data_IF_058806796684
#
_entry.id   IF_058806796684
#
_cell.length_a   1.000
_cell.length_b   1.000
_cell.length_c   1.000
_cell.angle_alpha   90.00
_cell.angle_beta   90.00
_cell.angle_gamma   90.00
#
_symmetry.space_group_name_H-M   'P 1'
#
loop_
_entity.id
_entity.type
_entity.pdbx_description
1 polymer ?
#
# COMPACT_ATOMS: atom_id res chain seq x y z
N UNK A 1 10.92 23.36 2.14
CA UNK A 1 11.86 24.26 1.17
C UNK A 1 12.79 24.71 1.60
N UNK A 2 13.87 25.66 0.91
CA UNK A 2 14.71 26.13 1.46
C UNK A 2 14.16 27.35 2.61
N UNK A 3 15.20 27.42 3.66
CA UNK A 3 14.74 28.19 4.71
C UNK A 3 13.89 27.13 5.78
N UNK A 4 13.92 26.40 5.87
CA UNK A 4 13.03 25.69 6.94
C UNK A 4 14.15 24.80 7.30
N UNK A 5 14.63 24.78 8.65
CA UNK A 5 15.59 23.93 9.38
C UNK A 5 14.60 23.29 10.53
N UNK A 6 13.83 21.81 10.28
CA UNK A 6 13.21 21.12 11.54
C UNK A 6 14.33 20.07 11.63
N UNK A 7 14.82 19.52 12.69
CA UNK A 7 15.85 18.49 12.92
C UNK A 7 15.28 17.14 12.88
N UNK A 8 13.37 17.25 13.59
CA UNK A 8 12.69 15.66 13.41
C UNK A 8 11.87 15.81 12.26
N UNK A 9 12.19 15.93 11.49
CA UNK A 9 11.55 15.40 9.85
C UNK A 9 11.91 13.84 9.97
N UNK A 10 10.14 12.77 10.06
CA UNK A 10 11.02 11.54 9.90
C UNK A 10 10.31 10.88 8.80
N UNK A 11 9.75 11.61 7.51
CA UNK A 11 9.32 11.13 6.39
C UNK A 11 9.50 12.33 5.02
N UNK A 12 10.21 12.38 4.25
CA UNK A 12 10.41 13.26 3.21
C UNK A 12 9.58 12.17 1.74
N UNK A 13 8.35 12.63 1.29
CA UNK A 13 7.49 12.03 0.39
C UNK A 13 7.66 12.79 -1.32
N UNK A 14 8.69 12.19 -2.29
CA UNK A 14 8.59 12.75 -3.23
C UNK A 14 7.31 12.45 -4.39
N UNK A 15 5.93 13.22 -4.19
CA UNK A 15 4.99 12.87 -5.21
C UNK A 15 4.96 12.27 -6.91
N UNK A 16 6.39 12.48 -6.92
CA UNK A 16 6.94 12.52 -8.33
C UNK A 16 8.40 12.52 -8.57
N UNK A 17 8.99 11.68 -9.57
CA UNK A 17 10.48 11.94 -9.85
C UNK A 17 10.92 13.09 -9.82
N UNK A 18 11.94 14.13 -8.98
CA UNK A 18 12.66 14.96 -9.38
C UNK A 18 12.70 15.76 -10.61
N UNK A 19 13.24 16.43 -11.23
CA UNK A 19 14.75 16.43 -11.91
C UNK A 19 16.07 16.30 -12.62
N UNK A 20 16.49 15.55 -11.24
CA UNK A 20 17.69 15.42 -11.15
C UNK A 20 18.17 15.04 -9.60
N UNK A 21 18.77 13.94 -9.46
CA UNK A 21 19.65 13.65 -8.12
C UNK A 21 19.97 14.76 -6.97
N UNK A 22 20.07 16.09 -7.69
CA UNK A 22 20.43 16.90 -6.51
C UNK A 22 19.59 17.42 -6.15
N UNK A 23 18.70 17.65 -6.77
CA UNK A 23 17.00 18.15 -6.35
C UNK A 23 16.51 17.46 -5.11
N UNK A 24 16.54 15.46 -5.63
CA UNK A 24 16.22 14.74 -5.29
C UNK A 24 16.98 14.51 -3.50
N UNK A 25 18.74 14.81 -3.94
CA UNK A 25 19.23 14.85 -2.55
C UNK A 25 19.49 16.10 -1.15
N UNK A 26 18.81 17.30 -1.90
CA UNK A 26 18.92 18.52 -1.30
C UNK A 26 17.53 18.35 -0.42
N UNK A 27 16.32 17.95 -0.92
CA UNK A 27 15.12 17.82 -0.53
C UNK A 27 15.16 16.49 0.76
N UNK A 28 15.55 15.24 -0.16
CA UNK A 28 15.69 14.25 1.04
C UNK A 28 16.10 14.30 2.06
N UNK A 29 17.50 14.88 1.69
CA UNK A 29 18.62 15.32 3.19
C UNK A 29 17.58 16.29 4.10
N UNK A 30 16.93 16.50 3.96
CA UNK A 30 16.01 17.52 5.11
C UNK A 30 15.38 16.40 6.01
N UNK A 31 15.84 15.02 5.89
CA UNK A 31 15.19 13.85 6.74
C UNK A 31 15.94 14.04 7.64
N UNK A 32 15.88 13.20 9.08
CA UNK A 32 16.68 12.35 10.01
C UNK A 32 18.06 13.39 10.50
N UNK A 33 18.04 14.98 10.47
CA UNK A 33 18.78 15.83 10.98
C UNK A 33 19.45 15.49 12.36
N UNK A 34 18.22 15.38 13.23
CA UNK A 34 18.72 14.75 14.43
C UNK A 34 19.20 13.17 14.73
N UNK A 35 19.48 12.77 13.51
CA UNK A 35 20.54 11.38 13.74
C UNK A 35 19.68 10.15 13.67
N UNK A 36 18.41 10.27 14.28
CA UNK A 36 17.12 9.13 13.81
C UNK A 36 16.77 9.06 13.07
N UNK A 37 15.94 7.37 12.81
CA UNK A 37 16.02 6.92 11.54
C UNK A 37 15.04 7.68 10.87
N UNK A 38 14.79 7.89 9.57
CA UNK A 38 13.87 8.59 8.78
C UNK A 38 13.76 8.02 7.10
N UNK A 39 12.51 8.07 6.64
CA UNK A 39 12.20 7.66 5.66
C UNK A 39 12.09 8.57 4.40
N UNK A 40 13.00 7.97 3.48
CA UNK A 40 12.99 9.05 2.10
C UNK A 40 11.86 7.86 0.94
N UNK A 41 10.54 8.60 0.60
CA UNK A 41 9.46 7.40 -0.17
C UNK A 41 9.77 8.95 -1.50
N UNK A 42 10.31 7.85 -2.65
CA UNK A 42 10.18 8.29 -4.35
C UNK A 42 9.05 7.48 -4.71
N UNK A 43 8.13 8.16 -5.28
CA UNK A 43 6.99 7.48 -5.82
C UNK A 43 6.83 8.21 -7.43
N UNK A 44 7.31 7.40 -8.61
CA UNK A 44 7.35 7.58 -10.12
C UNK A 44 6.59 7.00 -10.54
N UNK A 45 6.17 7.68 -12.04
CA UNK A 45 5.83 7.12 -12.94
C UNK A 45 6.95 7.23 -14.22
N UNK A 46 6.47 6.31 -15.63
CA UNK A 46 7.15 6.62 -16.47
C UNK A 46 6.93 7.60 -17.51
N UNK A 47 5.40 8.65 -17.03
CA UNK A 47 5.15 9.97 -17.48
C UNK A 47 6.28 11.12 -17.59
N UNK A 48 6.89 10.87 -15.79
CA UNK A 48 7.24 11.61 -15.00
C UNK A 48 8.79 12.40 -15.78
N UNK A 49 9.34 11.51 -16.45
CA UNK A 49 10.79 11.72 -17.27
C UNK A 49 10.15 12.40 -18.72
N UNK A 50 9.40 12.32 -19.07
CA UNK A 50 8.76 12.97 -20.87
C UNK A 50 8.19 14.19 -20.33
N UNK A 51 7.43 14.70 -18.89
CA UNK A 51 7.40 15.54 -18.57
C UNK A 51 8.72 16.73 -18.05
N UNK A 52 9.29 16.47 -17.70
CA UNK A 52 10.44 17.09 -17.64
C UNK A 52 11.31 17.10 -18.92
N UNK A 53 11.01 16.14 -19.71
CA UNK A 53 12.43 16.40 -21.01
C UNK A 53 11.63 17.83 -21.56
N UNK A 54 9.94 17.84 -21.82
CA UNK A 54 9.18 18.60 -22.46
C UNK A 54 9.61 20.26 -21.90
N UNK A 55 9.48 19.90 -20.49
CA UNK A 55 9.89 21.77 -19.75
C UNK A 55 11.56 21.85 -20.30
N UNK A 56 12.52 20.79 -20.50
CA UNK A 56 13.71 21.23 -20.45
C UNK A 56 13.72 21.79 -22.16
N UNK A 57 13.76 21.08 -23.12
CA UNK A 57 13.50 21.31 -23.85
C UNK A 57 12.97 22.97 -24.62
N UNK A 58 11.71 22.73 -23.88
CA UNK A 58 10.59 24.29 -24.01
C UNK A 58 11.86 25.42 -23.47
N UNK A 59 12.43 25.09 -22.75
CA UNK A 59 13.57 26.14 -22.18
C UNK A 59 14.66 26.77 -22.72
N UNK A 60 15.80 27.37 -22.16
CA UNK A 60 17.18 27.76 -22.83
C UNK A 60 17.47 27.09 -23.73
N UNK A 61 17.50 26.88 -24.73
CA UNK A 61 18.88 26.12 -25.55
C UNK A 61 20.32 25.34 -24.89
N UNK A 62 21.28 26.42 -24.55
CA UNK A 62 22.28 26.37 -23.66
C UNK A 62 22.36 25.43 -22.70
N UNK A 63 21.64 25.48 -21.68
CA UNK A 63 21.35 24.40 -20.89
C UNK A 63 20.80 23.32 -20.81
N UNK A 64 20.50 22.67 -22.12
CA UNK A 64 19.82 21.98 -22.07
C UNK A 64 20.71 20.32 -22.08
N UNK A 65 21.43 20.28 -22.69
CA UNK A 65 22.31 18.71 -22.64
C UNK A 65 23.10 18.81 -20.93
N UNK A 66 23.26 19.56 -20.56
CA UNK A 66 23.76 19.10 -19.05
C UNK A 66 22.01 18.45 -18.23
N UNK A 67 21.17 19.44 -18.27
CA UNK A 67 19.99 19.48 -17.62
C UNK A 67 19.39 17.97 -18.48
N UNK A 68 19.25 17.39 -19.40
CA UNK A 68 19.06 16.22 -19.92
C UNK A 68 19.65 15.14 -19.49
N UNK A 69 21.00 15.24 -19.43
CA UNK A 69 22.04 14.30 -18.44
C UNK A 69 21.42 14.05 -16.82
N UNK A 70 21.24 15.20 -16.38
CA UNK A 70 20.68 15.21 -14.74
C UNK A 70 19.48 14.30 -14.84
N UNK A 71 18.46 14.85 -15.87
CA UNK A 71 17.17 13.65 -15.83
C UNK A 71 17.89 12.45 -15.92
N UNK A 72 18.32 12.51 -17.18
CA UNK A 72 18.51 10.71 -17.26
C UNK A 72 19.31 9.90 -16.12
N UNK A 73 20.15 10.87 -15.35
CA UNK A 73 20.51 10.40 -13.94
C UNK A 73 19.51 10.12 -12.91
N UNK A 74 18.59 10.81 -12.64
CA UNK A 74 17.86 11.19 -11.80
C UNK A 74 16.63 9.65 -12.46
N UNK A 75 16.26 9.43 -13.33
CA UNK A 75 15.26 8.04 -14.54
C UNK A 75 16.39 6.81 -14.01
N UNK A 76 17.36 7.02 -13.89
CA UNK A 76 17.92 5.56 -13.81
C UNK A 76 18.27 5.16 -12.22
N UNK A 77 18.48 6.50 -11.46
CA UNK A 77 18.27 6.00 -10.30
C UNK A 77 16.95 5.44 -9.55
N UNK A 78 15.79 6.14 -10.43
CA UNK A 78 14.67 5.34 -10.11
C UNK A 78 14.51 3.59 -10.13
N UNK A 79 14.83 3.01 -11.34
CA UNK A 79 14.67 2.21 -12.70
C UNK A 79 15.70 1.25 -12.31
N UNK A 80 16.66 1.41 -12.01
CA UNK A 80 17.83 0.76 -12.12
C UNK A 80 17.93 -0.14 -10.30
N UNK A 81 18.21 -1.75 -10.86
CA UNK A 81 18.05 -2.86 -9.25
C UNK A 81 19.54 -2.24 -8.29
N UNK A 82 20.14 -1.28 -7.59
CA UNK A 82 20.81 -0.98 -7.47
C UNK A 82 20.86 -0.20 -6.17
N UNK A 83 21.82 -0.42 -5.07
CA UNK A 83 21.79 -0.05 -3.68
C UNK A 83 21.80 1.94 -3.87
N UNK A 84 20.61 2.16 -3.15
CA UNK A 84 19.87 3.37 -3.59
C UNK A 84 21.82 4.37 -3.52
N UNK A 85 22.06 4.11 -1.97
CA UNK A 85 23.07 4.63 -1.09
C UNK A 85 23.89 4.63 -2.07
N UNK A 86 24.94 3.43 -2.69
CA UNK A 86 25.76 3.69 -3.70
C UNK A 86 25.48 4.18 -4.63
N UNK A 87 24.45 4.58 -5.87
CA UNK A 87 24.18 5.28 -6.75
C UNK A 87 24.43 6.70 -6.49
N UNK A 88 23.66 7.05 -5.40
CA UNK A 88 23.49 8.66 -4.82
C UNK A 88 24.79 8.92 -4.21
N UNK A 89 26.44 8.40 -3.72
CA UNK A 89 27.63 8.68 -3.69
C UNK A 89 28.31 8.71 -4.88
N UNK A 90 27.97 7.54 -5.27
CA UNK A 90 28.95 7.75 -6.86
C UNK A 90 28.39 8.76 -8.21
N UNK A 91 27.59 9.19 -8.14
CA UNK A 91 26.90 10.48 -8.52
C UNK A 91 27.40 11.60 -8.26
N UNK A 92 28.06 11.76 -7.01
CA UNK A 92 28.74 12.68 -6.40
C UNK A 92 30.42 12.25 -6.82
N UNK A 93 30.42 11.55 -7.58
CA UNK A 93 32.37 11.25 -6.80
C UNK A 93 32.92 10.42 -5.90
N UNK A 94 32.11 10.33 -5.10
CA UNK A 94 32.76 9.28 -3.50
C UNK A 94 32.59 7.58 -4.08
N UNK A 95 32.57 7.08 -3.15
CA UNK A 95 32.78 5.39 -3.09
C UNK A 95 32.18 4.83 -1.70
N UNK A 96 31.54 4.13 -1.99
CA UNK A 96 30.59 3.49 -1.26
C UNK A 96 31.88 2.33 -0.87
N UNK A 97 32.55 2.18 0.60
CA UNK A 97 33.29 1.58 0.99
C UNK A 97 32.76 0.15 1.15
N UNK A 98 31.48 0.03 2.13
CA UNK A 98 30.56 -1.20 2.22
C UNK A 98 29.96 -1.83 0.84
N UNK A 99 29.74 -3.09 0.55
CA UNK A 99 29.15 -3.78 -0.44
C UNK A 99 28.07 -3.24 -0.42
N UNK A 100 26.91 -3.13 -0.21
CA UNK A 100 25.54 -2.41 0.22
C UNK A 100 25.07 -1.30 1.21
N UNK A 101 24.44 -1.21 1.62
CA UNK A 101 24.11 0.11 2.86
C UNK A 101 23.24 -0.42 3.95
N UNK A 102 22.47 -1.75 3.52
CA UNK A 102 21.27 -2.78 4.46
C UNK A 102 20.26 -1.70 4.21
N UNK A 103 19.54 -0.82 4.10
CA UNK A 103 18.78 0.44 4.44
C UNK A 103 17.86 0.59 3.17
N UNK A 104 18.29 0.67 2.22
CA UNK A 104 16.81 0.69 1.17
C UNK A 104 16.62 -0.43 0.56
N UNK A 105 15.07 -0.08 0.08
CA UNK A 105 14.40 -1.04 -0.85
C UNK A 105 15.14 -1.82 -1.48
N UNK A 106 16.40 -1.98 -2.35
CA UNK A 106 17.26 -2.61 -3.44
C UNK A 106 17.71 -3.36 -2.15
N UNK A 107 18.80 -2.69 -1.04
CA UNK A 107 19.11 -4.12 -0.68
C UNK A 107 18.33 -4.66 0.94
N UNK A 108 17.35 -4.01 1.08
CA UNK A 108 16.48 -4.81 1.42
C UNK A 108 15.32 -6.03 1.04
N UNK A 109 15.93 -6.57 -0.60
CA UNK A 109 14.89 -7.15 -1.15
C UNK A 109 13.32 -6.77 -1.48
N UNK A 110 13.09 -5.58 -1.63
CA UNK A 110 11.81 -4.59 -1.14
C UNK A 110 11.86 -5.12 -2.88
N UNK A 111 12.58 -4.78 -4.01
CA UNK A 111 12.77 -4.62 -5.15
C UNK A 111 14.04 -5.77 -5.75
N UNK A 112 13.72 -6.54 -6.04
CA UNK A 112 14.81 -7.62 -6.96
C UNK A 112 15.03 -7.54 -8.50
N UNK A 113 15.87 -7.43 -9.02
CA UNK A 113 16.17 -7.80 -10.79
C UNK A 113 15.85 -8.80 -11.26
N UNK A 114 15.79 -9.00 -12.59
CA UNK A 114 14.41 -9.87 -13.27
C UNK A 114 15.67 -10.89 -14.07
N UNK A 115 15.93 -12.39 -13.42
CA UNK A 115 17.00 -13.11 -13.92
C UNK A 115 17.40 -13.56 -15.28
N UNK A 116 16.20 -12.72 -15.77
CA UNK A 116 16.06 -13.14 -17.16
C UNK A 116 15.87 -11.57 -18.10
N UNK A 117 15.62 -10.84 -17.43
CA UNK A 117 15.64 -9.66 -18.08
C UNK A 117 16.14 -9.16 -19.53
N UNK A 118 17.38 -9.80 -20.58
CA UNK A 118 17.43 -9.85 -21.31
C UNK A 118 16.53 -10.47 -22.30
N UNK A 119 16.28 -11.99 -21.92
CA UNK A 119 15.03 -12.65 -23.32
C UNK A 119 13.64 -11.93 -22.48
N UNK A 120 13.51 -11.44 -21.60
CA UNK A 120 12.00 -10.53 -21.81
C UNK A 120 12.08 -9.48 -22.53
N UNK A 121 13.19 -8.74 -22.80
CA UNK A 121 13.32 -7.51 -23.20
C UNK A 121 13.33 -7.73 -24.67
N UNK A 122 13.86 -8.85 -25.04
CA UNK A 122 14.22 -9.50 -26.60
C UNK A 122 12.58 -9.60 -27.12
N UNK A 123 11.69 -10.54 -26.08
CA UNK A 123 10.76 -10.68 -26.25
C UNK A 123 9.84 -9.21 -26.62
N UNK A 124 9.99 -8.56 -26.10
CA UNK A 124 8.96 -7.36 -26.07
C UNK A 124 9.39 -6.62 -27.55
N UNK A 125 11.34 -6.19 -27.76
CA UNK A 125 11.59 -5.85 -28.95
C UNK A 125 11.60 -6.12 -30.27
N UNK A 126 11.14 -7.94 -30.19
CA UNK A 126 10.36 -8.20 -31.06
C UNK A 126 9.02 -8.25 -31.76
N UNK A 127 8.45 -7.92 -30.47
CA UNK A 127 7.07 -7.17 -30.78
C UNK A 127 7.28 -6.27 -31.36
N UNK A 128 7.47 -5.64 -30.71
CA UNK A 128 7.36 -4.02 -31.39
C UNK A 128 8.13 -4.01 -33.04
N UNK A 129 8.92 -4.76 -33.00
CA UNK A 129 9.48 -4.86 -34.80
C UNK A 129 8.54 -5.51 -35.50
N UNK A 130 7.78 -6.74 -34.90
CA UNK A 130 6.82 -7.27 -35.60
C UNK A 130 5.26 -6.43 -36.26
N UNK A 131 5.47 -5.23 -35.40
CA UNK A 131 4.34 -4.48 -35.57
C UNK A 131 4.58 -3.50 -36.35
N UNK A 132 5.79 -3.29 -36.77
CA UNK A 132 6.41 -2.29 -38.09
C UNK A 132 6.46 -1.07 -37.04
N UNK A 133 6.97 -1.22 -35.58
CA UNK A 133 6.80 0.02 -35.23
C UNK A 133 5.97 0.92 -35.11
N UNK A 134 4.62 0.80 -35.78
CA UNK A 134 3.66 1.56 -35.59
C UNK A 134 2.84 1.55 -34.85
N UNK A 135 2.98 1.16 -33.20
CA UNK A 135 1.82 0.99 -32.28
C UNK A 135 2.43 1.25 -30.90
N UNK A 136 2.21 1.68 -29.61
CA UNK A 136 2.07 2.56 -28.55
C UNK A 136 2.00 1.38 -27.32
N UNK A 137 2.84 1.60 -26.51
CA UNK A 137 3.31 0.78 -25.39
C UNK A 137 1.79 -0.55 -24.97
N UNK A 138 0.73 0.02 -24.98
CA UNK A 138 -0.53 -0.44 -24.41
C UNK A 138 -0.97 -1.29 -25.64
N UNK A 139 -0.75 -0.78 -26.69
CA UNK A 139 -1.28 -2.27 -28.00
C UNK A 139 0.19 -3.26 -28.00
N UNK A 140 0.93 -3.04 -27.69
CA UNK A 140 1.99 -3.68 -27.48
C UNK A 140 2.02 -4.95 -26.75
N UNK A 141 1.90 -4.09 -25.57
CA UNK A 141 1.46 -5.06 -24.32
C UNK A 141 0.26 -6.21 -24.16
N UNK A 142 -0.98 -5.32 -24.89
CA UNK A 142 -2.45 -6.25 -25.48
C UNK A 142 -1.72 -7.70 -26.53
N UNK A 143 -0.87 -7.48 -27.14
CA UNK A 143 -0.47 -8.18 -28.67
C UNK A 143 0.16 -9.42 -27.32
N UNK A 144 1.36 -9.04 -26.77
CA UNK A 144 2.03 -9.51 -25.74
C UNK A 144 1.53 -10.75 -24.87
N UNK A 145 0.42 -10.52 -24.49
CA UNK A 145 -0.45 -10.99 -22.82
C UNK A 145 -1.80 -11.84 -23.87
N UNK A 146 -1.07 -11.49 -24.99
CA UNK A 146 -3.19 -12.43 -25.94
C UNK A 146 -4.23 -11.93 -25.83
N UNK A 147 -4.07 -10.24 -26.08
CA UNK A 147 -5.61 -10.33 -25.71
C UNK A 147 -6.51 -10.43 -26.64
N UNK A 148 -7.75 -10.27 -26.53
CA UNK A 148 -8.71 -10.54 -27.67
C UNK A 148 -9.34 -9.06 -28.08
N UNK A 149 -8.63 -8.43 -27.95
CA UNK A 149 -9.39 -6.94 -28.62
C UNK A 149 -9.56 -6.72 -30.27
N UNK A 150 -10.49 -6.65 -30.73
CA UNK A 150 -11.09 -6.49 -31.85
C UNK A 150 -10.10 -5.75 -33.03
N UNK A 151 -9.26 -4.63 -32.51
CA UNK A 151 -8.17 -4.27 -33.47
C UNK A 151 -6.94 -5.17 -33.65
N UNK A 152 -6.84 -6.34 -32.78
CA UNK A 152 -5.80 -6.95 -32.61
C UNK A 152 -6.00 -8.17 -33.75
N UNK A 153 -7.30 -8.60 -33.58
CA UNK A 153 -7.89 -10.05 -34.52
C UNK A 153 -8.36 -9.22 -36.09
N UNK A 154 -8.60 -7.87 -36.10
CA UNK A 154 -8.54 -7.04 -37.79
C UNK A 154 -7.54 -6.87 -38.33
N UNK A 155 -6.27 -7.17 -37.60
CA UNK A 155 -5.05 -6.76 -37.93
C UNK A 155 -4.31 -7.93 -38.44
N UNK A 156 -5.07 -8.62 -37.57
CA UNK A 156 -4.00 -9.90 -37.89
C UNK A 156 -2.83 -9.78 -36.81
N UNK A 157 -2.84 -9.44 -36.15
CA UNK A 157 -1.60 -9.46 -35.30
C UNK A 157 -1.85 -10.80 -33.96
N UNK A 158 -3.09 -11.31 -33.88
CA UNK A 158 -3.29 -12.67 -33.32
C UNK A 158 -2.41 -13.79 -33.70
N UNK A 159 -2.05 -13.31 -35.19
CA UNK A 159 -0.86 -14.37 -36.08
C UNK A 159 0.47 -14.29 -35.97
N UNK A 160 1.01 -13.14 -35.30
CA UNK A 160 2.11 -12.86 -34.88
C UNK A 160 2.75 -13.86 -33.86
N UNK A 161 4.10 -14.38 -34.23
CA UNK A 161 4.54 -15.40 -33.35
C UNK A 161 4.98 -14.57 -32.01
N UNK A 162 5.09 -13.35 -31.75
CA UNK A 162 5.03 -12.73 -30.28
C UNK A 162 3.16 -12.39 -30.07
N UNK A 163 2.44 -13.24 -30.12
CA UNK A 163 1.37 -12.62 -29.54
C UNK A 163 1.24 -13.92 -28.43
N UNK A 164 0.35 -13.38 -27.38
CA UNK A 164 0.50 -14.36 -26.26
C UNK A 164 1.86 -15.06 -25.48
N UNK A 165 2.98 -14.52 -26.42
CA UNK A 165 4.43 -15.17 -25.86
C UNK A 165 4.80 -14.18 -24.36
N UNK A 166 3.92 -13.39 -23.75
CA UNK A 166 4.03 -13.00 -22.26
C UNK A 166 2.75 -13.41 -21.44
N UNK A 167 1.97 -14.50 -21.98
CA UNK A 167 0.64 -14.62 -21.46
C UNK A 167 0.45 -14.93 -20.05
N UNK A 168 1.55 -15.22 -19.44
CA UNK A 168 1.58 -15.58 -17.89
C UNK A 168 1.88 -14.21 -17.16
N UNK A 169 1.78 -13.19 -17.77
CA UNK A 169 2.28 -11.89 -16.98
C UNK A 169 0.42 -10.95 -17.49
N UNK A 170 0.37 -10.16 -16.27
CA UNK A 170 -0.58 -9.09 -16.45
C UNK A 170 -0.04 -7.63 -16.98
N UNK A 171 -1.01 -7.70 -17.92
CA UNK A 171 -0.86 -6.11 -18.92
C UNK A 171 -0.24 -5.19 -17.74
N UNK A 172 -0.67 -5.00 -16.99
CA UNK A 172 0.06 -3.99 -16.41
C UNK A 172 1.62 -4.47 -16.01
N UNK A 173 2.08 -5.47 -15.84
CA UNK A 173 3.38 -5.96 -15.75
C UNK A 173 4.22 -5.41 -16.76
N UNK A 174 3.55 -5.90 -17.75
CA UNK A 174 4.21 -5.83 -19.36
C UNK A 174 4.62 -4.79 -19.70
N UNK A 175 3.29 -3.26 -19.27
CA UNK A 175 3.66 -2.39 -19.81
C UNK A 175 5.20 -1.58 -18.54
N UNK A 176 5.04 -2.10 -17.78
CA UNK A 176 5.74 -1.10 -16.36
C UNK A 176 7.51 -1.75 -17.21
N UNK A 177 7.29 -3.19 -17.36
CA UNK A 177 8.94 -3.26 -18.38
C UNK A 177 8.86 -2.81 -19.22
N UNK A 178 8.05 -2.48 -20.27
CA UNK A 178 8.23 -1.22 -21.85
C UNK A 178 8.91 -0.20 -21.12
N UNK A 179 7.83 0.73 -20.19
CA UNK A 179 8.26 1.80 -19.87
C UNK A 179 9.93 1.54 -19.01
N UNK A 180 10.25 0.55 -18.66
CA UNK A 180 11.76 0.34 -18.20
C UNK A 180 12.56 0.50 -19.27
N UNK A 181 12.26 0.21 -20.25
CA UNK A 181 13.18 -0.43 -21.49
C UNK A 181 13.18 0.77 -22.13
N UNK A 182 11.67 2.15 -22.46
CA UNK A 182 12.36 2.93 -22.67
C UNK A 182 12.92 3.71 -22.16
N UNK A 183 12.84 3.70 -20.81
CA UNK A 183 13.58 4.55 -19.46
C UNK A 183 15.23 4.25 -19.98
N UNK A 184 15.50 2.96 -20.24
CA UNK A 184 16.92 2.84 -20.59
C UNK A 184 17.42 2.67 -22.24
N UNK A 185 16.42 3.40 -22.75
CA UNK A 185 16.51 3.75 -24.11
C UNK A 185 17.18 2.20 -24.79
N UNK A 186 16.35 1.74 -24.53
CA UNK A 186 16.48 0.17 -25.50
C UNK A 186 14.79 0.51 -26.80
N UNK A 187 13.99 1.37 -25.92
CA UNK A 187 12.83 1.52 -27.01
C UNK A 187 12.59 3.44 -26.34
N UNK A 188 12.14 4.22 -27.78
CA UNK A 188 11.66 5.31 -27.66
C UNK A 188 9.94 5.47 -28.17
N UNK A 189 9.35 6.90 -27.12
CA UNK A 189 8.30 6.98 -28.02
C UNK A 189 8.21 8.01 -29.03
N UNK A 190 8.29 7.74 -30.08
CA UNK A 190 7.99 8.53 -31.27
C UNK A 190 6.80 9.55 -31.99
N UNK A 191 6.79 10.60 -32.19
CA UNK A 191 5.68 11.48 -33.00
C UNK A 191 4.51 11.60 -32.19
N UNK A 192 3.44 12.28 -32.61
CA UNK A 192 2.18 12.51 -31.48
C UNK A 192 1.24 11.25 -30.75
N UNK A 193 1.19 10.61 -31.78
CA UNK A 193 1.03 9.33 -31.01
C UNK A 193 1.50 8.20 -29.88
N UNK A 194 2.91 8.59 -29.49
CA UNK A 194 3.77 8.11 -29.13
C UNK A 194 4.35 6.39 -29.53
N UNK A 195 4.31 6.38 -30.91
CA UNK A 195 4.58 5.03 -31.57
C UNK A 195 6.04 4.57 -30.72
N UNK A 196 5.84 3.22 -30.17
CA UNK A 196 7.52 2.85 -29.94
C UNK A 196 8.24 2.39 -30.96
N UNK A 197 9.40 3.14 -30.79
CA UNK A 197 10.80 2.56 -31.99
C UNK A 197 11.57 1.70 -30.70
N UNK A 198 12.34 1.42 -31.60
CA UNK A 198 13.80 0.71 -31.29
C UNK A 198 14.90 1.61 -31.80
N UNK A 199 15.67 1.43 -30.50
CA UNK A 199 16.80 1.91 -31.03
C UNK A 199 18.01 1.73 -31.12
N UNK A 200 18.78 1.71 -31.45
CA UNK A 200 20.07 1.63 -31.71
C UNK A 200 20.76 0.55 -31.17
N UNK A 201 20.83 0.90 -29.49
CA UNK A 201 20.71 0.23 -28.79
C UNK A 201 19.79 -1.00 -28.02
N UNK A 202 18.40 -0.79 -28.33
CA UNK A 202 17.21 -1.26 -28.50
C UNK A 202 18.00 -3.01 -29.68
N UNK A 203 18.26 -2.36 -30.78
CA UNK A 203 18.83 -3.69 -32.23
C UNK A 203 20.25 -4.28 -31.17
N UNK A 204 21.11 -3.53 -30.52
CA UNK A 204 22.05 -4.48 -30.02
C UNK A 204 21.76 -5.32 -29.30
N UNK A 205 20.76 -4.47 -27.78
CA UNK A 205 20.00 -5.93 -26.94
C UNK A 205 19.24 -7.25 -27.90
N UNK A 206 19.09 -6.48 -28.68
CA UNK A 206 17.87 -7.82 -29.64
C UNK A 206 18.78 -9.04 -30.00
N UNK A 207 20.18 -8.56 -30.46
CA UNK A 207 21.70 -9.29 -30.66
C UNK A 207 22.38 -10.30 -29.59
N UNK A 208 22.00 -9.48 -28.32
CA UNK A 208 22.48 -10.22 -27.04
C UNK A 208 24.04 -8.93 -26.84
N UNK A 209 23.91 -8.57 -27.29
CA UNK A 209 25.14 -7.25 -27.65
C UNK A 209 25.18 -6.13 -26.38
N UNK A 210 23.72 -6.33 -25.43
CA UNK A 210 23.77 -5.49 -24.27
C UNK A 210 22.80 -5.93 -23.32
N UNK A 211 22.91 -5.42 -22.04
CA UNK A 211 21.86 -6.17 -20.94
C UNK A 211 20.69 -5.81 -20.13
N UNK A 212 19.85 -5.50 -20.30
CA UNK A 212 18.62 -4.84 -20.26
C UNK A 212 18.61 -4.92 -18.55
N UNK A 213 18.10 -3.78 -17.73
CA UNK A 213 17.90 -4.69 -16.64
C UNK A 213 17.10 -4.53 -15.83
N UNK A 214 15.94 -5.31 -15.75
CA UNK A 214 14.36 -5.19 -15.87
C UNK A 214 14.25 -5.36 -13.96
N UNK A 215 13.34 -4.74 -13.28
CA UNK A 215 12.63 -5.06 -12.43
C UNK A 215 11.44 -5.96 -12.38
N UNK A 216 11.70 -6.95 -11.26
CA UNK A 216 10.62 -7.40 -10.81
C UNK A 216 9.82 -7.14 -10.70
N UNK A 217 8.04 -7.46 -11.04
CA UNK A 217 7.12 -6.44 -10.92
C UNK A 217 6.74 -6.44 -9.24
N UNK A 218 6.81 -5.67 -8.63
CA UNK A 218 6.50 -5.66 -7.18
C UNK A 218 5.26 -6.76 -7.18
N UNK A 219 5.25 -7.44 -6.55
CA UNK A 219 4.27 -8.38 -5.96
C UNK A 219 3.03 -7.96 -6.06
N UNK A 220 2.00 -8.42 -6.45
CA UNK A 220 0.27 -7.62 -5.88
C UNK A 220 0.13 -7.76 -4.57
N UNK A 221 0.67 -7.16 -3.97
CA UNK A 221 0.38 -7.21 -2.29
C UNK A 221 -1.13 -7.24 -2.43
N UNK A 222 -1.12 -8.71 -1.87
CA UNK A 222 -2.40 -8.74 -1.70
C UNK A 222 -2.76 -8.27 -0.84
N UNK A 223 -4.41 -7.77 -0.68
CA UNK A 223 -5.41 -6.84 0.45
C UNK A 223 -4.65 -7.51 1.90
N UNK A 224 -4.66 -8.71 1.61
CA UNK A 224 -3.94 -9.60 2.53
C UNK A 224 -2.88 -9.21 3.62
N UNK A 225 -1.98 -8.93 2.86
CA UNK A 225 -0.18 -8.82 3.04
C UNK A 225 -0.20 -7.34 4.32
N UNK A 226 -1.22 -6.12 4.29
CA UNK A 226 -1.04 -5.11 4.74
C UNK A 226 -1.90 -5.19 6.37
N UNK A 227 -2.50 -6.33 6.08
CA UNK A 227 -3.19 -6.42 7.82
C UNK A 227 -1.90 -7.36 8.17
N UNK A 228 -0.92 -7.66 7.94
CA UNK A 228 -0.49 -8.96 9.01
C UNK A 228 1.16 -8.18 10.03
N UNK A 229 1.29 -7.12 8.82
CA UNK A 229 2.03 -5.69 9.98
C UNK A 229 1.58 -5.21 10.74
N UNK A 230 0.19 -5.18 11.79
CA UNK A 230 0.26 -4.32 12.39
C UNK A 230 1.52 -3.55 13.02
N UNK A 231 1.84 -2.58 13.44
CA UNK A 231 2.79 -2.12 13.46
C UNK A 231 2.62 -2.18 15.30
N UNK A 232 4.13 -2.47 16.34
CA UNK A 232 4.09 -3.17 17.53
C UNK A 232 3.69 -1.49 18.19
N UNK A 233 2.79 -0.26 17.99
CA UNK A 233 1.83 0.50 18.37
C UNK A 233 0.49 0.33 18.08
N UNK A 234 0.01 -0.86 17.44
CA UNK A 234 -1.09 -1.18 16.88
C UNK A 234 -1.37 -2.40 18.00
N UNK A 235 -0.67 -3.17 18.92
CA UNK A 235 -0.94 -4.79 19.16
C UNK A 235 -1.64 -4.12 20.21
N UNK A 236 -2.60 -4.85 20.64
CA UNK A 236 -3.51 -5.29 21.88
C UNK A 236 -3.07 -5.92 23.13
N UNK A 237 -1.98 -6.61 22.67
CA UNK A 237 -1.33 -7.17 23.85
C UNK A 237 -0.91 -6.26 25.10
N UNK A 238 -2.01 -6.47 26.37
CA UNK A 238 -1.81 -5.93 27.84
C UNK A 238 -2.84 -4.63 28.07
N UNK A 239 -3.22 -4.45 26.37
CA UNK A 239 -4.34 -3.43 26.70
C UNK A 239 -6.02 -3.85 27.13
N UNK A 240 -6.13 -2.69 28.37
CA UNK A 240 -7.37 -2.90 28.73
C UNK A 240 -8.97 -2.40 28.13
N UNK A 241 -9.35 -3.53 27.34
CA UNK A 241 -10.05 -2.95 26.43
C UNK A 241 -11.71 -2.21 27.20
N UNK A 242 -11.98 -2.78 28.06
CA UNK A 242 -12.57 -1.64 29.04
C UNK A 242 -12.20 -0.52 29.07
N UNK A 243 -10.87 -0.19 29.46
CA UNK A 243 -10.56 0.95 30.15
C UNK A 243 -9.98 1.51 29.00
N UNK A 244 -10.14 1.14 27.58
CA UNK A 244 -9.64 1.75 26.16
C UNK A 244 -10.95 2.68 26.10
N UNK A 245 -11.95 1.85 26.29
CA UNK A 245 -13.39 2.04 25.80
C UNK A 245 -13.60 3.38 26.23
N UNK A 246 -13.42 3.10 27.97
CA UNK A 246 -13.39 4.45 28.80
C UNK A 246 -12.67 6.02 28.25
N UNK A 247 -11.72 5.69 28.06
CA UNK A 247 -11.04 6.57 27.49
C UNK A 247 -11.30 7.10 26.42
N UNK A 248 -11.80 6.05 25.24
CA UNK A 248 -12.49 6.50 24.38
C UNK A 248 -13.69 7.54 24.43
N UNK A 249 -14.51 7.06 25.34
CA UNK A 249 -15.85 7.64 25.60
C UNK A 249 -15.52 9.36 26.14
N UNK A 250 -14.56 9.32 27.28
CA UNK A 250 -14.01 10.61 27.64
C UNK A 250 -12.99 11.62 26.32
N UNK A 251 -12.47 10.61 25.82
CA UNK A 251 -12.00 11.64 24.46
C UNK A 251 -12.87 12.67 23.69
N UNK A 252 -13.99 11.91 23.03
CA UNK A 252 -15.28 11.76 22.59
C UNK A 252 -15.60 13.32 23.60
N UNK A 253 -16.06 13.13 24.42
CA UNK A 253 -16.73 14.15 25.20
C UNK A 253 -15.68 15.58 25.58
N UNK A 254 -14.69 15.61 25.64
CA UNK A 254 -13.59 16.93 25.60
C UNK A 254 -13.31 16.81 24.30
N UNK A 255 -13.51 16.35 23.27
CA UNK A 255 -13.47 16.74 21.96
C UNK A 255 -14.54 17.63 21.74
N UNK A 256 -15.82 17.25 22.03
CA UNK A 256 -16.79 17.73 21.56
C UNK A 256 -16.92 19.46 22.74
N UNK A 257 -16.90 19.29 23.74
CA UNK A 257 -16.66 20.60 24.46
C UNK A 257 -15.34 21.73 24.25
N UNK A 258 -14.43 20.98 23.37
CA UNK A 258 -13.46 22.12 22.62
C UNK A 258 -14.00 22.53 21.12
N UNK A 259 -14.98 21.70 20.13
CA UNK A 259 -14.94 21.74 19.62
C UNK A 259 -14.41 21.12 17.92
N UNK A 260 -13.15 20.39 18.33
CA UNK A 260 -12.20 19.89 17.89
C UNK A 260 -12.52 18.51 17.30
N UNK A 261 -11.92 17.57 16.38
CA UNK A 261 -12.46 16.24 15.94
C UNK A 261 -11.33 15.51 17.57
N UNK A 262 -12.05 14.11 17.65
CA UNK A 262 -11.25 13.23 18.38
C UNK A 262 -9.69 13.00 19.16
N UNK A 263 -8.99 13.12 17.80
CA UNK A 263 -7.76 12.64 17.48
C UNK A 263 -6.93 14.04 17.93
N UNK A 264 -7.41 15.24 18.02
CA UNK A 264 -7.16 16.24 18.12
C UNK A 264 -6.77 16.34 19.74
N UNK A 265 -7.70 15.57 20.50
CA UNK A 265 -6.88 15.43 21.82
C UNK A 265 -6.02 15.14 22.20
N UNK A 266 -6.28 13.22 21.92
CA UNK A 266 -5.38 12.22 21.97
C UNK A 266 -5.54 10.98 21.01
N UNK A 267 -4.88 10.24 20.04
CA UNK A 267 -4.75 9.69 19.38
C UNK A 267 -5.12 8.21 19.71
N UNK A 268 -5.33 7.38 19.19
CA UNK A 268 -6.20 5.81 19.49
C UNK A 268 -4.62 5.28 20.13
N UNK A 269 -3.08 5.47 19.68
CA UNK A 269 -2.22 4.77 20.04
C UNK A 269 -2.12 5.26 21.52
N UNK A 270 -1.94 6.36 22.07
CA UNK A 270 -2.18 7.08 23.29
C UNK A 270 -3.24 6.56 24.23
N UNK A 271 -4.56 6.16 23.46
CA UNK A 271 -5.60 5.62 24.66
C UNK A 271 -5.03 4.35 25.03
N UNK A 272 -4.51 3.25 23.67
CA UNK A 272 -3.65 1.99 23.85
C UNK A 272 -3.25 2.03 24.87
N UNK A 273 -1.84 2.39 24.82
CA UNK A 273 -0.56 2.74 25.46
C UNK A 273 -1.22 3.06 26.79
N UNK A 274 -1.69 3.99 27.58
CA UNK A 274 -2.52 4.24 28.57
C UNK A 274 -3.44 3.06 29.22
N UNK A 275 -4.24 2.38 28.72
CA UNK A 275 -4.94 1.39 29.00
C UNK A 275 -4.06 0.33 29.56
N UNK A 276 -2.56 0.42 28.08
CA UNK A 276 -1.88 -0.68 28.73
C UNK A 276 -1.13 -0.44 30.09
N UNK A 277 -0.56 0.62 30.23
CA UNK A 277 0.15 1.12 31.29
C UNK A 277 -0.51 1.47 32.78
N UNK A 278 -1.30 2.14 32.55
CA UNK A 278 -2.71 2.42 33.68
C UNK A 278 -1.85 3.54 34.52
N UNK A 279 -1.18 4.52 34.28
CA UNK A 279 -0.48 5.26 34.71
C UNK A 279 -1.33 5.63 36.08
N UNK A 280 -0.54 5.96 37.22
CA UNK A 280 -1.13 6.69 38.43
C UNK A 280 -0.93 7.93 38.44
N UNK A 281 0.30 8.52 37.77
CA UNK A 281 0.50 10.07 37.87
C UNK A 281 0.59 10.43 36.76
N UNK A 282 0.95 11.77 36.75
CA UNK A 282 0.75 13.09 35.70
C UNK A 282 2.28 12.73 35.07
N UNK A 283 3.43 12.35 35.53
CA UNK A 283 4.74 12.01 35.35
C UNK A 283 4.50 10.81 34.74
N UNK A 284 3.68 9.71 35.68
CA UNK A 284 4.17 8.52 34.39
C UNK A 284 3.00 8.82 32.95
N UNK A 285 2.50 9.82 33.00
CA UNK A 285 1.59 10.05 31.91
C UNK A 285 2.52 10.11 30.81
N UNK A 286 3.56 11.17 30.77
CA UNK A 286 4.63 11.11 29.49
C UNK A 286 5.42 10.36 29.45
N UNK A 287 5.54 9.04 30.05
CA UNK A 287 5.62 8.03 29.61
C UNK A 287 4.82 7.31 28.52
N UNK A 288 3.69 7.87 28.09
CA UNK A 288 2.76 7.12 27.50
C UNK A 288 3.03 7.57 25.95
N UNK A 289 3.02 6.47 25.19
CA UNK A 289 3.92 6.69 23.61
C UNK A 289 2.28 7.69 22.95
N UNK A 290 2.21 8.63 22.35
CA UNK A 290 2.08 10.02 22.15
C UNK A 290 1.06 11.09 22.84
N UNK A 291 1.81 10.87 24.08
CA UNK A 291 1.53 12.19 25.27
C UNK A 291 2.33 13.07 25.84
N UNK A 292 2.73 14.22 24.80
CA UNK A 292 3.90 15.61 25.42
C UNK A 292 3.25 16.04 26.50
N UNK A 293 4.33 16.99 26.88
CA UNK A 293 3.88 17.93 27.97
C UNK A 293 2.86 18.71 27.87
N UNK A 294 2.35 19.36 26.80
CA UNK A 294 1.47 19.95 26.19
C UNK A 294 0.00 19.11 26.52
N UNK A 295 -0.04 18.21 26.79
CA UNK A 295 -1.15 17.21 26.06
C UNK A 295 -1.11 16.97 27.42
N UNK A 296 -0.30 16.57 28.04
CA UNK A 296 -0.50 16.11 29.60
C UNK A 296 -1.05 17.52 30.81
N UNK A 297 -0.77 18.51 30.28
CA UNK A 297 -1.08 20.14 30.61
C UNK A 297 -2.72 20.01 30.37
N UNK A 298 -2.84 19.54 29.20
CA UNK A 298 -4.57 20.33 28.59
C UNK A 298 -5.34 18.89 29.62
N UNK A 299 -5.06 17.99 29.66
CA UNK A 299 -5.75 16.74 29.28
C UNK A 299 -5.66 15.65 30.81
N UNK A 300 -4.56 15.98 31.16
CA UNK A 300 -3.95 14.73 31.60
C UNK A 300 -4.67 14.50 33.27
N UNK A 301 -5.23 15.45 34.19
CA UNK A 301 -6.15 15.32 34.92
C UNK A 301 -7.47 14.86 34.86
N UNK A 302 -8.33 14.74 33.33
CA UNK A 302 -9.16 14.18 33.57
C UNK A 302 -8.75 12.86 32.65
N UNK A 303 -7.99 12.43 32.47
CA UNK A 303 -7.71 10.98 31.99
C UNK A 303 -6.92 10.29 32.89
N UNK A 304 -6.34 10.81 33.68
CA UNK A 304 -6.04 10.15 35.09
C UNK A 304 -7.14 10.00 36.15
N UNK A 305 -8.11 10.92 36.50
CA UNK A 305 -9.28 10.65 36.66
C UNK A 305 -9.93 9.39 36.23
N UNK A 306 -10.31 9.45 35.20
CA UNK A 306 -10.93 8.74 34.63
C UNK A 306 -10.04 6.74 34.59
N UNK A 307 -9.09 6.49 34.66
CA UNK A 307 -8.35 5.91 34.47
C UNK A 307 -8.33 5.26 36.05
N UNK A 308 -7.91 6.16 37.48
CA UNK A 308 -8.40 5.79 38.57
C UNK A 308 -9.98 5.21 39.26
N UNK A 309 -10.78 5.66 38.81
CA UNK A 309 -11.92 5.25 38.82
C UNK A 309 -11.93 3.98 37.99
N UNK A 310 -11.87 3.85 36.94
CA UNK A 310 -11.57 2.20 35.94
C UNK A 310 -11.19 1.46 37.20
N UNK A 311 -9.51 1.48 37.18
CA UNK A 311 -9.19 0.87 37.68
C UNK A 311 -9.65 0.55 39.31
N UNK A 312 -9.82 1.32 40.00
CA UNK A 312 -10.61 0.91 41.26
C UNK A 312 -12.08 0.20 41.22
N UNK A 313 -13.03 0.38 40.43
CA UNK A 313 -14.02 -0.26 40.32
C UNK A 313 -14.11 -1.95 39.64
N UNK A 314 -12.33 -2.27 39.05
CA UNK A 314 -12.44 -3.47 38.18
C UNK A 314 -11.51 -4.01 38.85
N UNK A 315 -10.72 -3.53 40.18
CA UNK A 315 -9.35 -3.90 40.65
C UNK A 315 -8.29 -4.38 39.94
N UNK A 316 -7.50 -3.17 39.24
CA UNK A 316 -6.83 -3.32 37.89
C UNK A 316 -5.67 -2.39 38.96
N UNK A 317 -4.52 -2.92 38.47
CA UNK A 317 -2.86 -2.52 39.15
C UNK A 317 -2.73 -1.40 37.66
N UNK A 318 -2.33 -0.20 38.65
CA UNK A 318 -2.23 0.73 37.95
C UNK A 318 -0.47 0.64 38.07
N UNK A 319 0.08 1.51 37.36
CA UNK A 319 1.69 1.57 36.66
C UNK A 319 2.42 0.23 36.35
N UNK A 320 1.57 -0.21 35.75
CA UNK A 320 2.55 -1.61 34.44
C UNK A 320 3.48 -1.43 34.03
N UNK A 321 4.02 -1.65 34.78
CA UNK A 321 5.72 -1.99 33.79
C UNK A 321 5.68 -2.53 32.83
N UNK A 322 5.83 -2.07 31.17
CA UNK A 322 6.06 -2.55 29.97
C UNK A 322 7.13 -2.68 29.54
N UNK A 323 7.67 -3.77 29.51
CA UNK A 323 9.61 -3.63 29.37
C UNK A 323 9.99 -2.72 28.03
N UNK A 324 10.48 -1.99 27.55
CA UNK A 324 10.40 -0.93 27.17
C UNK A 324 11.09 -1.77 25.37
N UNK A 325 9.64 -1.88 24.51
CA UNK A 325 10.13 -2.63 23.39
C UNK A 325 11.59 -1.57 22.98
N UNK A 326 12.65 -1.96 23.26
CA UNK A 326 13.74 -1.45 22.70
C UNK A 326 15.02 -2.41 23.07
N UNK A 327 14.80 -3.71 22.80
CA UNK A 327 15.87 -4.81 22.75
C UNK A 327 15.31 -5.93 22.14
N UNK A 328 16.26 -6.18 21.28
CA UNK A 328 16.62 -8.09 20.30
C UNK A 328 15.00 -8.62 20.10
N UNK A 329 14.16 -8.54 18.82
CA UNK A 329 14.29 -9.56 18.45
C UNK A 329 14.44 -10.29 17.35
N UNK A 330 15.21 -11.22 18.05
CA UNK A 330 16.31 -11.98 16.50
C UNK A 330 15.38 -12.54 15.34
N UNK A 331 15.45 -12.25 14.38
CA UNK A 331 14.84 -12.72 13.24
C UNK A 331 14.22 -14.17 13.28
N UNK A 332 13.01 -14.11 12.85
CA UNK A 332 12.62 -15.33 12.65
C UNK A 332 12.79 -15.85 11.43
N UNK A 333 13.74 -17.72 11.57
CA UNK A 333 13.65 -17.85 10.45
C UNK A 333 12.72 -18.56 10.21
N UNK A 334 12.66 -17.78 8.98
CA UNK A 334 11.51 -18.86 7.75
C UNK A 334 11.90 -20.34 7.51
N UNK A 335 11.12 -20.90 8.26
CA UNK A 335 11.33 -22.56 7.49
C UNK A 335 10.36 -22.50 6.23
N UNK A 336 11.40 -22.86 5.30
CA UNK A 336 10.45 -23.28 4.30
C UNK A 336 10.29 -24.79 4.59
N UNK A 337 8.98 -24.68 4.52
CA UNK A 337 8.07 -26.43 3.58
C UNK A 337 7.10 -25.74 2.72
N UNK A 338 7.19 -26.94 1.55
CA UNK A 338 6.36 -26.42 0.31
C UNK A 338 5.06 -26.16 0.30
N UNK A 339 3.78 -26.14 -0.12
CA UNK A 339 2.93 -26.72 -1.15
C UNK A 339 1.53 -27.30 -0.72
N UNK A 340 1.22 -26.35 -1.09
CA UNK A 340 0.00 -26.69 -1.26
C UNK A 340 -1.72 -26.30 -1.60
N UNK A 341 -2.47 -25.82 -2.22
CA UNK A 341 -3.95 -25.35 -2.45
C UNK A 341 -4.94 -25.65 -1.72
N UNK A 342 -4.71 -27.16 -0.57
CA UNK A 342 -6.03 -27.01 -0.02
C UNK A 342 -6.79 -26.62 1.43
N UNK A 343 -6.09 -25.35 1.98
CA UNK A 343 -6.66 -24.97 3.40
C UNK A 343 -7.49 -23.58 2.79
N UNK A 344 -7.97 -23.50 2.00
CA UNK A 344 -8.86 -22.19 1.92
C UNK A 344 -10.29 -22.84 1.46
N UNK A 345 -10.28 -24.05 1.04
CA UNK A 345 -11.70 -24.68 1.18
C UNK A 345 -12.49 -25.12 2.36
N UNK A 346 -11.09 -25.72 3.10
CA UNK A 346 -11.80 -26.41 4.44
C UNK A 346 -12.34 -25.09 5.55
N UNK A 347 -11.47 -23.83 5.66
CA UNK A 347 -12.16 -23.04 5.95
C UNK A 347 -12.93 -22.13 5.68
N UNK A 348 -13.66 -22.39 4.54
CA UNK A 348 -15.32 -21.56 4.35
C UNK A 348 -15.99 -22.99 4.16
N UNK A 349 -15.49 -24.15 4.45
CA UNK A 349 -16.98 -24.87 4.79
C UNK A 349 -16.89 -25.07 6.58
N UNK A 350 -16.03 -25.19 7.18
CA UNK A 350 -16.19 -24.76 8.56
C UNK A 350 -17.15 -23.70 8.53
N UNK A 351 -16.47 -22.57 8.31
CA UNK A 351 -17.35 -21.14 8.32
C UNK A 351 -18.81 -21.24 8.08
N UNK A 352 -19.28 -21.96 7.04
CA UNK A 352 -20.72 -22.65 6.92
C UNK A 352 -21.41 -23.49 7.86
N UNK A 353 -20.79 -24.38 8.24
CA UNK A 353 -21.05 -24.99 9.42
C UNK A 353 -21.17 -24.18 10.52
N UNK A 354 -20.90 -23.15 11.10
CA UNK A 354 -20.78 -22.26 12.04
C UNK A 354 -22.11 -21.95 11.81
N UNK A 355 -22.52 -20.65 10.67
CA UNK A 355 -23.44 -19.99 10.16
C UNK A 355 -24.79 -21.22 9.79
N UNK A 356 -24.62 -22.04 9.72
CA UNK A 356 -26.16 -22.35 9.35
C UNK A 356 -26.56 -23.18 11.15
N UNK A 357 -25.82 -22.84 12.13
CA UNK A 357 -26.10 -23.23 13.22
C UNK A 357 -26.71 -21.90 14.15
N UNK A 358 -26.67 -20.81 13.38
CA UNK A 358 -26.87 -19.14 13.27
C UNK A 358 -26.09 -18.31 14.41
N UNK A 359 -24.85 -19.17 14.65
CA UNK A 359 -23.23 -18.32 15.24
C UNK A 359 -23.28 -17.04 14.91
N UNK A 360 -22.88 -15.74 15.74
CA UNK A 360 -22.52 -14.62 15.47
C UNK A 360 -21.16 -14.19 15.12
N UNK A 361 -21.18 -13.56 13.69
CA UNK A 361 -19.98 -13.29 12.83
C UNK A 361 -18.65 -12.96 13.93
N UNK A 362 -18.89 -12.78 15.33
CA UNK A 362 -17.55 -12.76 16.21
C UNK A 362 -17.36 -13.96 16.81
N UNK A 363 -18.57 -14.65 17.51
CA UNK A 363 -18.30 -16.38 17.56
C UNK A 363 -17.50 -17.14 16.72
N UNK A 364 -17.62 -17.01 15.11
CA UNK A 364 -17.25 -17.62 13.73
C UNK A 364 -15.94 -17.32 13.88
N UNK A 365 -15.45 -15.93 13.75
CA UNK A 365 -14.01 -15.60 13.99
C UNK A 365 -13.10 -15.61 15.40
N UNK A 366 -13.74 -16.32 16.21
CA UNK A 366 -13.49 -16.54 16.94
C UNK A 366 -12.84 -18.63 17.37
N UNK A 367 -13.62 -18.94 16.56
CA UNK A 367 -13.94 -20.29 16.43
C UNK A 367 -12.67 -20.50 15.17
N UNK A 368 -13.05 -20.09 14.16
CA UNK A 368 -11.98 -19.80 12.98
C UNK A 368 -10.60 -19.57 12.99
N UNK A 369 -10.39 -18.37 14.23
CA UNK A 369 -8.98 -18.03 13.83
C UNK A 369 -8.91 -16.86 13.28
N UNK A 370 -9.79 -16.32 12.45
CA UNK A 370 -10.03 -15.59 11.46
C UNK A 370 -10.51 -14.14 11.73
N UNK A 371 -10.05 -12.94 10.74
CA UNK A 371 -10.29 -11.74 11.38
C UNK A 371 -11.88 -11.56 10.70
N UNK A 372 -12.76 -10.98 11.44
CA UNK A 372 -13.73 -10.63 11.32
C UNK A 372 -14.36 -10.33 9.93
N UNK A 373 -13.64 -9.56 9.15
CA UNK A 373 -14.01 -9.18 7.84
C UNK A 373 -13.87 -10.02 6.74
N UNK A 374 -13.40 -11.57 6.88
CA UNK A 374 -13.05 -12.64 6.45
C UNK A 374 -14.22 -13.38 6.56
N UNK A 375 -14.60 -13.75 8.05
CA UNK A 375 -15.79 -14.49 8.13
C UNK A 375 -17.04 -13.67 8.05
N UNK A 376 -17.11 -12.21 8.01
CA UNK A 376 -18.00 -11.61 7.39
C UNK A 376 -17.81 -12.05 6.03
N UNK A 377 -16.74 -11.94 4.77
CA UNK A 377 -17.05 -12.47 3.54
C UNK A 377 -17.58 -13.68 3.24
N UNK A 378 -17.04 -14.88 3.98
CA UNK A 378 -17.73 -16.54 4.33
C UNK A 378 -19.27 -16.02 4.70
N UNK A 379 -19.61 -15.30 5.41
CA UNK A 379 -20.80 -15.30 5.41
C UNK A 379 -21.93 -14.56 4.07
N UNK A 380 -21.34 -13.90 3.53
CA UNK A 380 -21.75 -13.34 2.50
C UNK A 380 -21.85 -14.41 1.24
N UNK A 381 -20.57 -15.28 1.22
CA UNK A 381 -20.61 -16.31 0.28
C UNK A 381 -21.47 -17.31 0.66
N UNK A 382 -21.46 -17.35 2.00
CA UNK A 382 -22.78 -18.27 2.56
C UNK A 382 -24.14 -17.89 2.14
N UNK A 383 -24.44 -17.05 2.64
CA UNK A 383 -25.91 -15.90 1.91
C UNK A 383 -25.84 -16.10 0.82
N UNK A 384 -25.37 -15.75 -0.11
CA UNK A 384 -25.41 -16.14 -1.48
C UNK A 384 -25.57 -17.75 -2.13
N UNK A 385 -24.70 -18.11 -1.72
CA UNK A 385 -24.93 -19.90 -2.02
C UNK A 385 -26.30 -20.62 -1.81
N UNK A 386 -26.58 -20.19 -0.54
CA UNK A 386 -27.73 -20.74 0.16
C UNK A 386 -29.16 -19.93 -0.66
N UNK A 387 -29.02 -18.61 -1.21
CA UNK A 387 -30.23 -17.71 -1.95
C UNK A 387 -31.05 -17.22 -0.54
N UNK A 388 -30.72 -17.42 0.50
CA UNK A 388 -31.18 -16.28 1.85
C UNK A 388 -31.27 -14.96 1.33
N UNK A 389 -32.57 -14.87 2.19
CA UNK A 389 -33.45 -14.02 1.93
C UNK A 389 -33.38 -12.68 2.70
N UNK A 390 -33.02 -13.41 3.97
CA UNK A 390 -33.00 -12.49 5.53
C UNK A 390 -31.33 -12.56 6.03
N UNK A 391 -30.91 -11.77 6.39
CA UNK A 391 -30.00 -11.53 6.89
C UNK A 391 -29.77 -11.58 8.42
N UNK A 392 -30.69 -11.66 9.32
CA UNK A 392 -30.84 -12.65 10.49
C UNK A 392 -30.18 -13.60 10.41
N UNK A 393 -29.72 -14.08 11.72
CA UNK A 393 -29.44 -13.02 13.19
C UNK A 393 -28.15 -12.28 12.57
N UNK A 394 -27.83 -12.37 11.92
CA UNK A 394 -26.51 -11.26 12.43
C UNK A 394 -26.35 -9.58 11.51
N UNK A 395 -27.58 -9.29 10.97
CA UNK A 395 -27.78 -7.60 10.98
C UNK A 395 -29.41 -7.42 11.26
N UNK A 396 -29.64 -6.57 12.06
CA UNK A 396 -30.80 -6.22 12.88
C UNK A 396 -31.89 -5.68 11.62
N UNK A 397 -32.57 -6.02 12.20
CA UNK A 397 -33.97 -5.60 10.93
C UNK A 397 -34.39 -4.03 10.74
N UNK A 398 -33.75 -3.48 11.66
CA UNK A 398 -34.17 -1.92 11.33
C UNK A 398 -32.72 -1.28 10.53
N UNK A 399 -31.55 -2.10 10.38
CA UNK A 399 -30.63 -1.81 9.75
C UNK A 399 -30.65 -2.24 8.30
N UNK A 400 -31.64 -3.63 7.89
CA UNK A 400 -32.07 -3.94 6.88
C UNK A 400 -33.07 -3.34 6.29
N UNK A 401 -33.94 -2.55 7.09
CA UNK A 401 -35.02 -1.48 6.34
C UNK A 401 -33.92 -0.15 5.92
N UNK A 402 -33.40 0.16 6.14
CA UNK A 402 -31.97 1.08 6.22
C UNK A 402 -31.93 1.40 4.87
N UNK A 403 -31.23 -0.01 4.14
CA UNK A 403 -29.95 -0.78 3.44
C UNK A 403 -30.91 -0.60 2.45
N UNK A 404 -32.46 -0.86 2.97
CA UNK A 404 -33.31 -0.95 1.51
C UNK A 404 -33.49 0.05 0.99
N UNK A 405 -33.98 1.40 1.78
CA UNK A 405 -34.38 2.50 1.64
C UNK A 405 -33.22 3.24 0.54
N UNK A 406 -31.96 2.86 1.23
CA UNK A 406 -30.82 3.55 0.48
C UNK A 406 -30.73 2.84 -0.67
N UNK A 407 -30.86 1.72 -0.80
CA UNK A 407 -30.25 1.46 -2.14
C UNK A 407 -31.31 1.37 -3.26
N UNK A 408 -33.14 1.57 -3.18
CA UNK A 408 -33.62 2.28 -3.86
C UNK A 408 -33.38 4.25 -3.94
N UNK A 409 -32.69 4.91 -3.41
CA UNK A 409 -32.02 6.10 -4.02
C UNK A 409 -30.95 6.41 -4.72
N UNK A 410 -29.85 5.10 -4.17
CA UNK A 410 -28.04 5.58 -4.52
C UNK A 410 -27.74 4.34 -5.56
N UNK A 411 -28.66 3.67 -5.28
CA UNK A 411 -27.96 2.45 -5.92
C UNK A 411 -26.98 1.41 -5.52
N UNK A 412 -27.02 -0.13 -5.80
CA UNK A 412 -26.51 -0.92 -5.21
C UNK A 412 -24.92 -1.32 -5.67
N UNK A 413 -24.87 -1.05 -6.62
CA UNK A 413 -23.43 -1.00 -7.32
C UNK A 413 -22.29 -0.86 -6.82
N UNK A 414 -22.37 -0.17 -5.32
CA UNK A 414 -20.95 0.27 -5.01
C UNK A 414 -21.47 0.58 -3.12
N UNK A 415 -20.70 -0.06 -2.35
CA UNK A 415 -21.04 0.53 -0.65
C UNK A 415 -20.46 1.70 -0.39
N UNK A 416 -19.50 2.57 -0.98
CA UNK A 416 -19.16 3.51 -0.59
C UNK A 416 -20.63 4.68 -0.68
N UNK A 417 -21.44 4.64 -1.94
CA UNK A 417 -22.27 5.48 -2.08
C UNK A 417 -23.48 5.67 -0.96
N UNK A 418 -23.85 3.92 -0.43
CA UNK A 418 -24.72 3.42 0.64
C UNK A 418 -24.84 4.18 1.96
N UNK A 419 -22.94 3.63 2.43
CA UNK A 419 -22.58 4.23 3.69
C UNK A 419 -22.61 5.85 3.89
N UNK A 420 -22.15 6.55 2.45
CA UNK A 420 -22.30 8.34 3.00
C UNK A 420 -24.05 8.42 2.86
N UNK A 421 -24.49 8.00 2.05
CA UNK A 421 -25.92 8.22 2.50
C UNK A 421 -26.97 7.99 3.71
N UNK A 422 -25.92 6.92 4.48
CA UNK A 422 -26.63 6.50 5.65
C UNK A 422 -25.64 7.51 7.22
N UNK A 423 -24.58 8.80 6.73
CA UNK A 423 -24.40 9.43 7.01
C UNK A 423 -23.38 8.09 8.16
N UNK A 424 -22.50 7.12 7.29
CA UNK A 424 -21.95 6.59 8.36
C UNK A 424 -22.63 5.86 9.69
N UNK A 425 -23.64 5.62 9.42
CA UNK A 425 -24.77 4.94 10.44
C UNK A 425 -24.47 3.71 10.80
N UNK A 426 -24.34 3.00 9.53
CA UNK A 426 -24.12 1.48 9.12
C UNK A 426 -23.06 1.09 8.75
N UNK A 427 -22.41 0.03 9.45
CA UNK A 427 -20.33 -0.38 8.85
C UNK A 427 -21.13 -0.70 7.34
N UNK A 428 -19.61 -1.22 7.16
CA UNK A 428 -19.60 -2.00 5.67
C UNK A 428 -19.52 -3.75 6.06
N UNK A 429 -19.29 -3.88 6.91
CA UNK A 429 -19.84 -5.09 6.85
C UNK A 429 -21.46 -5.95 7.07
N UNK A 430 -22.19 -5.28 7.85
CA UNK A 430 -23.66 -5.21 7.82
C UNK A 430 -24.49 -4.51 6.46
N UNK A 431 -23.85 -3.16 5.69
CA UNK A 431 -24.21 -2.69 4.65
C UNK A 431 -23.57 -4.00 3.21
N UNK A 432 -22.83 -4.66 3.53
CA UNK A 432 -22.24 -6.07 2.58
C UNK A 432 -23.14 -7.54 2.86
N UNK A 433 -23.75 -7.21 4.15
CA UNK A 433 -24.70 -8.89 4.38
C UNK A 433 -26.00 -8.39 3.56
N UNK A 434 -26.54 -6.76 4.16
CA UNK A 434 -28.09 -6.85 3.86
C UNK A 434 -28.33 -6.23 2.45
N UNK A 435 -26.65 -5.89 1.45
CA UNK A 435 -26.89 -6.10 -0.39
C UNK A 435 -26.71 -7.35 -0.67
N UNK A 436 -25.88 -8.44 -0.30
CA UNK A 436 -26.28 -9.75 -0.55
C UNK A 436 -27.64 -10.27 -0.52
N UNK A 437 -27.88 -10.09 0.62
CA UNK A 437 -29.28 -10.99 0.56
C UNK A 437 -30.52 -9.94 -0.67
N UNK A 438 -30.52 -8.56 -0.54
CA UNK A 438 -31.49 -7.98 -1.58
C UNK A 438 -31.00 -8.50 -2.87
N UNK A 439 -30.01 -8.86 -3.33
CA UNK A 439 -29.12 -9.33 -4.44
C UNK A 439 -30.04 -10.63 -4.39
N UNK A 440 -29.93 -11.45 -4.07
CA UNK A 440 -30.71 -12.50 -3.51
C UNK A 440 -32.33 -12.52 -3.81
N UNK A 441 -32.61 -11.64 -3.93
CA UNK A 441 -34.28 -11.12 -3.65
C UNK A 441 -34.20 -10.59 -5.59
N UNK A 442 -33.72 -9.84 -6.42
CA UNK A 442 -33.60 -9.80 -7.74
C UNK A 442 -33.33 -10.66 -8.30
N UNK A 443 -32.47 -11.58 -8.13
CA UNK A 443 -31.90 -12.83 -8.77
C UNK A 443 -33.00 -14.46 -8.49
#
# INVERSE_FOLDING_TARGET
GMGIDKSNVRYVIHAGMPKSIENYMQESGRAGRDGLEADCVLIYSGRDPVLWRKMIEDGEPSSSTGALQSLEAMWSFCTTVRCRHRTLVEYFGQTLAKENCGACDVCLGDVAAMDDSLVLAQKIASCVARLDQRYGADYTAKVLTGSHDQRIMSSGHDRLSTYAILADHSLRTVRDWIEQLVGQRYLEKAGEYHVLQITEQGWRMLRGDADPQLSRPAPSRNKRERRSAASPLESWDGVDRGLFDSLRQLRTQLAAERGVPPYVVLTDVALRDMARRRPASLEAMLEVKGVGEKKRADYGEAFLAAIDDYCAATGLARDVDTPAANDAVPPLRRHEQASEAAPRQRATEEAFAHFQNGMSLIDAAHALGRAHSTVAGYLCQFLADQKRLDPAPWVEADVMRQVENAVEEVGNARLKPLFEYLDGAVDYDSLRIAVTCLENRDA
#
